data_IF_060566267431
#
_entry.id   IF_060566267431
#
_cell.length_a   1.000
_cell.length_b   1.000
_cell.length_c   1.000
_cell.angle_alpha   90.00
_cell.angle_beta   90.00
_cell.angle_gamma   90.00
#
_symmetry.space_group_name_H-M   'P 1'
#
loop_
_entity.id
_entity.type
_entity.pdbx_description
1 polymer ?
#
# COMPACT_ATOMS: atom_id res chain seq x y z
N UNK A 1 -11.61 18.43 14.75
CA UNK A 1 -10.01 17.86 14.35
C UNK A 1 -9.56 17.55 15.21
N UNK A 2 -9.60 16.14 15.03
CA UNK A 2 -8.21 14.95 15.82
C UNK A 2 -6.95 14.32 15.36
N UNK A 3 -5.90 15.37 15.31
CA UNK A 3 -4.34 15.13 14.72
C UNK A 3 -4.38 13.28 14.94
N UNK A 4 -4.60 12.72 13.69
CA UNK A 4 -4.37 11.08 14.23
C UNK A 4 -2.89 11.56 14.68
N UNK A 5 -2.44 10.73 15.94
CA UNK A 5 -1.20 11.07 16.27
C UNK A 5 -0.50 9.71 15.42
N UNK A 6 0.31 9.80 14.55
CA UNK A 6 0.84 8.20 13.88
C UNK A 6 1.54 8.01 14.89
N UNK A 7 1.23 6.41 15.55
CA UNK A 7 1.77 5.99 16.33
C UNK A 7 2.64 5.22 15.95
N UNK A 8 4.07 5.28 15.73
CA UNK A 8 5.19 5.04 15.07
C UNK A 8 4.97 3.74 16.08
N UNK A 9 5.69 2.48 15.65
CA UNK A 9 5.57 1.27 15.93
C UNK A 9 6.56 0.57 16.80
N UNK A 10 7.39 2.16 17.09
CA UNK A 10 8.12 1.77 18.10
C UNK A 10 7.55 2.64 19.70
N UNK A 11 6.24 3.01 19.98
CA UNK A 11 6.15 3.86 20.86
C UNK A 11 5.05 3.35 21.74
N UNK A 12 3.98 2.64 21.37
CA UNK A 12 3.70 1.55 22.44
C UNK A 12 4.32 0.38 21.92
N UNK A 13 4.02 -1.33 22.34
CA UNK A 13 4.68 -2.38 21.57
C UNK A 13 3.55 -2.65 20.64
N UNK A 14 3.22 -1.85 19.68
CA UNK A 14 2.68 -2.59 18.96
C UNK A 14 2.73 -4.04 18.46
N UNK A 15 3.89 -4.01 18.00
CA UNK A 15 4.70 -5.12 18.00
C UNK A 15 3.97 -6.25 18.88
N UNK A 16 4.09 -6.32 20.20
CA UNK A 16 3.48 -6.91 20.98
C UNK A 16 2.16 -7.01 21.23
N UNK A 17 1.26 -6.05 20.72
CA UNK A 17 0.11 -6.00 21.06
C UNK A 17 -0.60 -7.07 19.14
N UNK A 18 0.44 -6.55 18.43
CA UNK A 18 0.27 -7.28 17.14
C UNK A 18 0.54 -9.02 17.34
N UNK A 19 1.53 -9.65 17.95
CA UNK A 19 1.61 -10.71 18.06
C UNK A 19 0.83 -11.24 19.11
N UNK A 20 0.26 -10.69 20.14
CA UNK A 20 -0.41 -10.85 21.02
C UNK A 20 -2.01 -11.20 20.42
N UNK A 21 -2.55 -10.39 19.65
CA UNK A 21 -3.65 -10.65 18.72
C UNK A 21 -3.38 -11.66 17.34
N UNK A 22 -2.48 -12.59 16.91
CA UNK A 22 -2.44 -12.93 16.41
C UNK A 22 -1.99 -14.35 16.69
N UNK A 23 -1.11 -14.44 18.02
CA UNK A 23 -1.30 -15.61 19.10
C UNK A 23 -2.70 -16.06 19.44
N UNK A 24 -3.79 -15.08 19.71
CA UNK A 24 -5.05 -15.27 20.51
C UNK A 24 -5.48 -16.31 18.95
N UNK A 25 -5.70 -15.90 17.91
CA UNK A 25 -5.86 -16.04 16.86
C UNK A 25 -5.56 -17.54 16.33
N UNK A 26 -4.54 -17.87 16.83
CA UNK A 26 -3.91 -19.49 16.58
C UNK A 26 -2.86 -19.45 15.38
N UNK A 27 -2.55 -18.00 14.98
CA UNK A 27 -1.46 -17.61 14.06
C UNK A 27 -0.25 -16.88 14.74
N UNK A 28 0.38 -17.83 15.46
CA UNK A 28 2.28 -17.13 15.81
C UNK A 28 2.93 -16.44 14.90
N UNK A 29 3.12 -15.30 14.78
CA UNK A 29 3.82 -14.59 13.95
C UNK A 29 4.96 -15.01 13.48
N UNK A 30 5.83 -14.90 12.42
CA UNK A 30 7.54 -14.71 12.49
C UNK A 30 7.71 -13.21 11.95
N UNK A 31 7.98 -12.46 12.68
CA UNK A 31 7.83 -11.33 12.64
C UNK A 31 9.82 -10.19 12.31
N UNK A 32 9.96 -9.57 11.13
CA UNK A 32 10.91 -9.19 11.72
C UNK A 32 10.70 -7.94 10.96
N UNK A 33 11.28 -6.83 12.13
CA UNK A 33 11.43 -5.47 12.36
C UNK A 33 12.46 -5.07 12.23
N UNK A 34 12.69 -4.14 11.04
CA UNK A 34 13.55 -3.62 9.78
C UNK A 34 12.81 -2.37 8.91
N UNK A 35 13.66 -1.93 8.25
CA UNK A 35 13.59 -0.63 7.83
C UNK A 35 13.59 -1.73 6.20
N UNK A 36 12.41 -0.97 5.23
CA UNK A 36 11.99 -2.00 4.12
C UNK A 36 13.22 -2.32 3.18
N UNK A 37 14.02 -1.47 3.06
CA UNK A 37 14.84 -1.46 1.94
C UNK A 37 16.30 -2.47 2.71
N UNK A 38 16.40 -2.69 3.73
CA UNK A 38 17.16 -3.12 4.31
C UNK A 38 16.44 -4.82 4.94
N UNK A 39 15.33 -5.13 4.86
CA UNK A 39 14.39 -5.76 5.04
C UNK A 39 14.34 -6.76 3.43
N UNK A 40 14.29 -6.48 2.69
CA UNK A 40 14.00 -6.70 1.36
C UNK A 40 15.59 -7.36 0.79
N UNK A 41 16.78 -6.77 0.94
CA UNK A 41 18.10 -7.25 1.29
C UNK A 41 17.94 -9.09 1.62
N UNK A 42 17.65 -9.28 2.69
CA UNK A 42 17.81 -10.74 3.41
C UNK A 42 16.37 -11.41 2.48
N UNK A 43 16.16 -11.02 1.59
CA UNK A 43 15.46 -12.04 0.77
C UNK A 43 15.50 -12.38 -0.50
N UNK A 44 15.84 -13.25 -0.83
CA UNK A 44 16.19 -13.69 -2.12
C UNK A 44 14.98 -13.05 -3.10
N UNK A 45 15.27 -12.88 -4.60
CA UNK A 45 14.77 -12.64 -5.85
C UNK A 45 13.83 -13.85 -6.01
N UNK A 46 12.51 -13.76 -6.46
CA UNK A 46 11.40 -15.02 -6.94
C UNK A 46 11.60 -15.78 -5.84
N UNK A 47 11.69 -15.55 -5.06
CA UNK A 47 10.91 -16.90 -3.25
C UNK A 47 9.46 -16.75 -2.88
N UNK A 48 9.13 -15.26 -2.93
CA UNK A 48 7.96 -15.04 -1.98
C UNK A 48 6.65 -15.68 -3.23
N UNK A 49 5.86 -16.73 -2.43
CA UNK A 49 4.34 -16.02 -3.44
C UNK A 49 3.32 -15.44 -3.33
N UNK A 50 3.39 -14.54 -2.24
CA UNK A 50 3.16 -13.18 -2.39
C UNK A 50 3.58 -12.23 -1.52
N UNK A 51 3.44 -11.03 -1.75
CA UNK A 51 3.87 -9.79 -0.90
C UNK A 51 2.54 -8.89 -0.91
N UNK A 52 2.13 -8.42 0.30
CA UNK A 52 1.40 -7.31 0.74
C UNK A 52 1.66 -6.24 1.57
N UNK A 53 1.39 -5.01 0.92
CA UNK A 53 2.11 -3.39 0.97
C UNK A 53 1.00 -2.45 1.47
N UNK A 54 1.49 -2.54 2.90
CA UNK A 54 0.09 -1.31 3.11
C UNK A 54 0.86 -0.26 4.22
N UNK A 55 1.94 0.25 3.80
CA UNK A 55 2.77 1.62 4.83
C UNK A 55 2.66 2.91 4.60
N UNK A 56 3.56 3.25 4.21
CA UNK A 56 3.72 4.86 3.68
C UNK A 56 2.68 4.93 2.67
N UNK A 57 1.89 6.32 2.46
CA UNK A 57 0.65 6.55 1.31
C UNK A 57 1.41 7.20 0.40
N UNK A 58 2.35 8.11 0.68
CA UNK A 58 3.52 9.24 0.08
C UNK A 58 3.37 8.33 -1.77
N UNK A 59 3.64 9.13 -2.82
CA UNK A 59 4.04 8.58 -3.82
C UNK A 59 6.04 7.56 -3.82
N UNK A 60 6.14 8.38 -3.41
CA UNK A 60 7.84 8.32 -3.59
C UNK A 60 8.09 7.00 -2.57
N UNK A 61 7.08 6.47 -1.60
CA UNK A 61 7.40 5.90 -0.58
C UNK A 61 6.75 4.18 -1.12
N UNK A 62 5.68 4.48 -1.61
CA UNK A 62 4.83 3.23 -2.48
C UNK A 62 6.15 2.70 -3.57
N UNK A 63 6.11 3.96 -4.44
CA UNK A 63 7.67 3.18 -5.02
C UNK A 63 8.34 2.66 -4.95
N UNK A 64 8.90 2.88 -3.66
CA UNK A 64 10.34 2.39 -3.08
C UNK A 64 9.71 0.97 -2.36
N UNK A 65 8.92 0.51 -2.11
CA UNK A 65 8.50 -0.30 -1.65
C UNK A 65 8.26 -1.43 -2.63
N UNK A 66 7.39 -0.76 -4.03
CA UNK A 66 6.89 -1.68 -5.17
C UNK A 66 8.59 -2.07 -5.19
N UNK A 67 9.24 -1.21 -5.61
CA UNK A 67 10.07 -1.55 -6.33
C UNK A 67 11.50 -2.54 -5.63
N UNK A 68 11.51 -2.40 -4.04
CA UNK A 68 12.08 -2.99 -3.24
C UNK A 68 11.69 -4.86 -3.45
N UNK A 69 10.27 -4.93 -3.37
CA UNK A 69 9.63 -5.92 -3.00
C UNK A 69 9.43 -7.17 -4.32
N UNK A 70 9.06 -6.00 -5.43
CA UNK A 70 8.19 -6.87 -7.17
C UNK A 70 9.28 -7.98 -7.34
N UNK A 71 10.73 -7.74 -7.15
CA UNK A 71 11.59 -8.72 -7.69
C UNK A 71 11.35 -10.40 -6.64
N UNK A 72 11.09 -9.59 -5.57
CA UNK A 72 11.21 -10.79 -4.66
C UNK A 72 9.78 -11.53 -4.96
N UNK A 73 8.67 -11.64 -5.50
CA UNK A 73 7.63 -12.04 -5.38
C UNK A 73 7.77 -13.47 -7.02
N UNK A 74 7.63 -14.62 -6.73
CA UNK A 74 8.13 -15.82 -8.09
C UNK A 74 7.37 -15.10 -9.26
N UNK A 75 7.47 -15.83 -10.30
CA UNK A 75 6.84 -15.56 -11.53
C UNK A 75 5.48 -16.20 -11.71
N UNK A 76 4.25 -15.57 -11.70
CA UNK A 76 2.91 -15.49 -11.61
C UNK A 76 2.27 -15.74 -9.82
N UNK A 77 3.49 -14.90 -9.17
CA UNK A 77 2.46 -15.02 -7.84
C UNK A 77 2.41 -13.92 -7.59
N UNK A 78 1.90 -13.11 -6.25
CA UNK A 78 0.96 -11.74 -6.36
C UNK A 78 1.81 -10.96 -5.38
N UNK A 79 1.66 -9.56 -6.20
CA UNK A 79 2.04 -8.36 -4.87
C UNK A 79 0.81 -7.54 -5.30
N UNK A 80 0.44 -7.38 -3.82
CA UNK A 80 -1.29 -6.50 -3.27
C UNK A 80 -0.56 -5.38 -2.75
N UNK A 81 -1.72 -4.31 -2.15
CA UNK A 81 -1.74 -3.66 -1.01
C UNK A 81 -3.21 -3.24 -0.67
N UNK A 82 -3.12 -1.93 -0.06
CA UNK A 82 -4.21 -1.17 -0.12
C UNK A 82 -4.24 -0.06 -0.32
N UNK A 83 -5.69 0.87 -0.24
CA UNK A 83 -5.66 2.44 -0.05
C UNK A 83 -5.50 2.83 -1.77
N UNK A 84 -5.96 1.98 -2.49
CA UNK A 84 -6.48 2.44 -4.00
C UNK A 84 -7.79 2.76 -4.11
N UNK A 85 -8.48 3.44 -3.72
CA UNK A 85 -9.63 3.62 -3.27
C UNK A 85 -10.15 4.06 -5.05
N UNK A 86 -9.58 4.07 -5.93
CA UNK A 86 -9.92 4.57 -7.51
C UNK A 86 -8.76 4.44 -8.79
N UNK A 87 -9.24 3.79 -9.39
CA UNK A 87 -8.64 3.55 -10.91
C UNK A 87 -8.09 5.11 -11.29
N UNK A 88 -7.50 5.56 -12.53
CA UNK A 88 -7.34 6.64 -13.25
C UNK A 88 -8.84 6.80 -14.27
N UNK A 89 -9.40 5.86 -14.49
CA UNK A 89 -10.51 6.02 -15.25
C UNK A 89 -11.85 6.06 -14.28
N UNK A 90 -11.83 5.47 -13.22
CA UNK A 90 -12.32 5.91 -12.05
C UNK A 90 -12.65 7.23 -11.92
N UNK A 91 -11.39 7.79 -11.66
CA UNK A 91 -11.48 9.21 -10.98
C UNK A 91 -11.55 10.28 -12.06
N UNK A 92 -11.62 9.78 -13.49
CA UNK A 92 -12.22 10.33 -14.40
C UNK A 92 -13.71 10.57 -14.53
N UNK A 93 -14.87 9.33 -14.68
CA UNK A 93 -15.55 9.18 -14.68
C UNK A 93 -15.97 9.80 -13.46
N UNK A 94 -15.94 9.87 -12.49
CA UNK A 94 -16.91 10.37 -11.52
C UNK A 94 -16.39 12.08 -10.80
N UNK A 95 -15.58 12.63 -12.11
CA UNK A 95 -15.48 14.34 -12.19
C UNK A 95 -14.41 14.45 -11.61
N UNK A 96 -13.13 13.87 -11.08
CA UNK A 96 -11.93 14.05 -10.55
C UNK A 96 -10.96 13.70 -11.52
N UNK A 97 -11.13 14.19 -12.96
CA UNK A 97 -9.82 14.28 -13.80
C UNK A 97 -9.18 14.95 -13.17
N UNK A 98 -9.44 16.25 -13.45
CA UNK A 98 -8.46 17.21 -13.00
C UNK A 98 -7.80 16.61 -11.73
N UNK A 99 -7.57 16.09 -10.78
CA UNK A 99 -6.76 15.65 -9.46
C UNK A 99 -5.57 15.62 -9.90
N UNK A 100 -4.66 16.63 -9.63
CA UNK A 100 -3.19 16.65 -9.83
C UNK A 100 -2.61 15.72 -8.34
N UNK A 101 -2.40 14.37 -9.19
CA UNK A 101 -1.81 13.57 -8.52
C UNK A 101 -0.60 13.54 -8.11
N UNK A 102 0.20 14.96 -9.04
CA UNK A 102 1.32 14.80 -8.56
C UNK A 102 1.64 15.69 -7.44
N UNK A 103 0.71 16.95 -7.74
CA UNK A 103 0.60 17.69 -6.24
C UNK A 103 0.58 17.20 -4.87
N UNK A 104 -1.13 16.10 -4.91
CA UNK A 104 -1.68 15.43 -3.79
C UNK A 104 -0.74 14.37 -3.55
N UNK A 105 0.55 13.58 -4.41
CA UNK A 105 0.90 12.21 -4.49
C UNK A 105 1.39 12.09 -3.62
N UNK A 106 2.50 13.55 -3.07
CA UNK A 106 3.80 13.20 -1.82
C UNK A 106 2.49 13.38 -0.36
N UNK A 107 1.53 13.39 -0.27
CA UNK A 107 0.33 13.60 0.54
C UNK A 107 0.04 11.87 1.33
N UNK A 108 0.22 11.82 2.59
CA UNK A 108 -0.16 10.48 3.03
C UNK A 108 -1.53 10.19 2.84
N UNK A 109 -1.88 11.39 3.04
CA UNK A 109 -3.68 11.28 3.03
C UNK A 109 -4.68 12.80 2.30
N UNK A 110 -5.15 13.17 1.28
CA UNK A 110 -6.12 13.64 0.55
C UNK A 110 -7.54 13.66 0.81
N UNK A 111 -7.91 14.59 1.33
CA UNK A 111 -9.64 14.79 1.02
C UNK A 111 -9.54 16.53 0.41
N UNK A 112 -9.75 16.46 -1.16
CA UNK A 112 -9.87 17.38 -1.62
C UNK A 112 -11.34 17.52 -1.54
N UNK A 113 -12.02 19.28 -1.22
CA UNK A 113 -13.21 19.86 -1.31
C UNK A 113 -14.11 19.58 -2.12
N UNK A 114 -15.55 19.23 -1.67
CA UNK A 114 -16.63 18.73 -2.43
C UNK A 114 -16.49 16.76 -2.27
N UNK A 115 -15.50 16.38 -2.06
CA UNK A 115 -15.22 14.73 -2.27
C UNK A 115 -15.83 14.09 -0.95
N UNK A 116 -16.43 13.05 -1.33
CA UNK A 116 -17.52 12.37 0.08
C UNK A 116 -16.06 11.27 1.02
N UNK A 117 -15.39 10.65 0.04
CA UNK A 117 -14.12 10.09 0.52
C UNK A 117 -13.39 10.71 0.56
N UNK A 118 -12.09 10.32 1.33
CA UNK A 118 -10.74 10.40 0.92
C UNK A 118 -10.06 9.88 -0.08
N UNK A 119 -8.92 10.04 -0.53
CA UNK A 119 -7.80 9.36 -1.52
C UNK A 119 -6.70 9.37 -1.44
N UNK A 120 -5.81 8.22 -1.29
CA UNK A 120 -4.26 7.69 -1.24
C UNK A 120 -3.51 8.33 -2.05
N UNK A 121 -4.17 9.34 -2.96
CA UNK A 121 -3.36 10.15 -3.95
C UNK A 121 -2.14 9.42 -4.41
N UNK A 122 -1.04 9.38 -3.24
CA UNK A 122 0.05 8.77 -3.53
C UNK A 122 0.08 6.95 -4.19
N UNK A 123 -0.68 5.89 -3.55
CA UNK A 123 -1.09 5.17 -3.56
C UNK A 123 -1.35 4.91 -5.39
N UNK A 124 -2.07 5.92 -5.44
CA UNK A 124 -3.29 5.99 -6.72
C UNK A 124 -2.07 5.72 -7.82
N UNK A 125 -1.43 6.94 -7.52
CA UNK A 125 -0.51 7.29 -8.82
C UNK A 125 0.85 6.23 -8.65
N UNK A 126 1.35 5.96 -8.05
CA UNK A 126 2.38 4.63 -7.87
C UNK A 126 1.69 3.69 -8.18
N UNK A 127 0.93 2.48 -8.38
CA UNK A 127 0.40 1.56 -8.66
C UNK A 127 0.22 1.96 -10.29
N UNK A 128 -0.59 2.73 -10.40
CA UNK A 128 -0.93 2.90 -11.67
C UNK A 128 0.17 3.60 -12.63
N UNK A 129 1.23 4.30 -12.19
CA UNK A 129 2.71 4.64 -12.71
C UNK A 129 3.51 2.78 -13.22
N UNK A 130 3.55 1.99 -12.06
CA UNK A 130 4.21 0.77 -12.34
C UNK A 130 3.56 -0.24 -13.25
N UNK A 131 2.04 -0.37 -13.12
CA UNK A 131 1.24 -1.29 -14.18
C UNK A 131 0.22 -0.50 -14.45
N UNK A 132 0.05 -0.63 -15.84
CA UNK A 132 -1.15 -0.47 -17.00
C UNK A 132 -2.27 -1.04 -16.38
N UNK A 133 -3.60 -0.07 -16.24
CA UNK A 133 -4.59 -0.08 -15.54
C UNK A 133 -5.64 -1.91 -15.73
N UNK A 134 -5.27 -2.07 -16.70
CA UNK A 134 -5.70 -3.34 -17.30
C UNK A 134 -5.61 -4.35 -16.15
N UNK A 135 -4.13 -4.21 -15.41
CA UNK A 135 -3.54 -5.69 -15.10
C UNK A 135 -3.81 -4.98 -13.54
N UNK A 136 -4.29 -4.14 -13.05
CA UNK A 136 -4.35 -3.76 -11.96
C UNK A 136 -6.26 -4.52 -11.35
N UNK A 137 -6.39 -5.57 -10.51
CA UNK A 137 -7.14 -6.12 -9.87
C UNK A 137 -7.62 -5.30 -8.50
N UNK A 138 -8.76 -4.71 -8.47
CA UNK A 138 -9.59 -3.86 -7.68
C UNK A 138 -10.06 -4.17 -6.80
N UNK A 139 -10.46 -4.30 -5.44
CA UNK A 139 -11.51 -4.85 -4.54
C UNK A 139 -12.50 -3.24 -3.71
N UNK A 140 -13.41 -3.30 -4.28
CA UNK A 140 -14.32 -2.10 -4.36
C UNK A 140 -14.32 -2.02 -2.72
N UNK A 141 -14.88 -2.53 -1.94
CA UNK A 141 -15.26 -2.38 -0.68
C UNK A 141 -14.36 -1.96 -0.10
N UNK A 142 -13.48 -2.91 0.04
CA UNK A 142 -11.62 -2.46 0.51
C UNK A 142 -11.11 -2.20 0.37
N UNK A 143 -10.94 -1.22 -1.01
CA UNK A 143 -9.62 -0.50 -1.50
C UNK A 143 -8.59 -1.65 -2.07
N UNK A 144 -8.49 -2.94 -1.63
CA UNK A 144 -7.14 -3.67 -1.52
C UNK A 144 -7.18 -3.60 -3.57
N UNK A 145 -5.63 -3.17 -3.82
CA UNK A 145 -5.61 -3.72 -4.87
C UNK A 145 -4.77 -5.07 -5.08
N UNK A 146 -4.24 -5.52 -6.28
CA UNK A 146 -3.56 -6.70 -6.97
C UNK A 146 -3.02 -7.21 -8.27
N UNK A 147 -1.43 -7.36 -8.17
CA UNK A 147 -1.41 -7.67 -9.80
C UNK A 147 -0.67 -8.77 -9.81
N UNK A 148 -0.53 -9.71 -10.65
CA UNK A 148 0.32 -11.27 -10.73
C UNK A 148 1.03 -10.43 -11.72
N UNK A 149 2.57 -11.25 -11.26
CA UNK A 149 3.76 -10.65 -11.32
C UNK A 149 4.58 -11.37 -12.08
#
# INVERSE_FOLDING_TARGET
MGAGTDIDAVDVPILQVFANNMMVQGFPPNVMVMHNDTAAGFIKDGVLDMVFIDSDHRYSAVCKDIQCWVRKVKPGGIIAGHDFEFTLTELQNNGFGDIDLRTFGEMEYSKPAGMRVGLHTGVIRAVTDYWPEERIHKEWETSIWWVRV
#
